data_IF_425636532592
#
_entry.id   IF_425636532592
#
_cell.length_a   1.000
_cell.length_b   1.000
_cell.length_c   1.000
_cell.angle_alpha   90.00
_cell.angle_beta   90.00
_cell.angle_gamma   90.00
#
_symmetry.space_group_name_H-M   'P 1'
#
loop_
_entity.id
_entity.type
_entity.pdbx_description
1 polymer ?
#
# COMPACT_ATOMS: atom_id res chain seq x y z
N UNK A 1 1.38 -4.29 -4.23
CA UNK A 1 1.41 -5.23 -3.16
C UNK A 1 2.10 -3.75 -1.58
N UNK A 2 3.30 -3.70 -2.04
CA UNK A 2 4.38 -3.27 -1.19
C UNK A 2 3.67 -1.82 -0.75
N UNK A 3 3.09 -1.27 -1.15
CA UNK A 3 2.86 0.39 -1.09
C UNK A 3 1.54 0.06 -0.42
N UNK A 4 0.84 -0.99 -0.69
CA UNK A 4 -0.75 -1.26 -0.23
C UNK A 4 -0.37 -1.27 1.23
N UNK A 5 0.84 -1.95 1.25
CA UNK A 5 0.91 -2.88 2.80
C UNK A 5 1.84 -1.68 3.62
N UNK A 6 2.64 -1.21 2.91
CA UNK A 6 3.24 0.39 4.00
C UNK A 6 2.51 0.77 3.73
N UNK A 7 1.53 1.57 3.36
CA UNK A 7 0.84 2.78 3.80
C UNK A 7 0.15 1.98 4.86
N UNK A 8 -0.59 0.75 4.82
CA UNK A 8 -0.95 0.21 6.26
C UNK A 8 -0.47 0.39 7.49
N UNK A 9 1.10 -0.21 7.15
CA UNK A 9 1.63 -0.25 8.02
C UNK A 9 2.24 1.23 8.63
N UNK A 10 2.17 2.62 8.11
CA UNK A 10 2.08 3.78 8.20
C UNK A 10 1.12 4.49 9.14
N UNK A 11 0.19 4.36 8.62
CA UNK A 11 -1.25 4.58 9.13
C UNK A 11 -1.26 3.82 10.53
N UNK A 12 -1.09 2.48 10.86
CA UNK A 12 -0.91 2.04 12.12
C UNK A 12 0.15 2.82 13.45
N UNK A 13 0.79 3.75 12.73
CA UNK A 13 1.60 4.51 13.43
C UNK A 13 1.19 5.92 13.62
N UNK A 14 0.16 6.10 13.57
CA UNK A 14 -0.30 7.53 12.80
C UNK A 14 0.37 8.53 12.10
N UNK A 15 1.12 7.53 10.98
CA UNK A 15 2.03 8.47 10.13
C UNK A 15 3.45 8.96 10.91
N UNK A 16 4.14 8.39 11.55
CA UNK A 16 4.97 8.59 12.58
C UNK A 16 6.36 7.88 12.35
N UNK A 17 6.12 6.56 12.15
CA UNK A 17 7.03 5.93 11.82
C UNK A 17 7.11 5.11 10.34
N UNK A 18 8.33 5.60 9.24
CA UNK A 18 7.88 5.46 7.92
C UNK A 18 8.47 4.21 7.96
N UNK A 19 7.22 3.22 7.06
CA UNK A 19 7.77 1.90 6.68
C UNK A 19 8.71 1.90 5.69
N UNK A 20 9.74 1.00 6.08
CA UNK A 20 10.97 0.60 5.17
C UNK A 20 10.95 -0.61 5.21
N UNK A 21 10.69 -0.90 3.07
CA UNK A 21 10.60 -2.79 3.12
C UNK A 21 12.21 -3.43 3.86
N UNK A 22 11.97 -3.90 4.96
CA UNK A 22 13.25 -4.56 5.31
C UNK A 22 13.41 -5.84 4.73
N UNK A 23 12.21 -6.91 4.50
CA UNK A 23 12.59 -8.27 3.94
C UNK A 23 11.06 -9.12 3.11
N UNK A 24 10.88 -9.23 2.56
CA UNK A 24 9.55 -10.15 1.50
C UNK A 24 10.12 -12.14 2.09
N UNK A 25 9.83 -12.25 3.40
CA UNK A 25 9.77 -13.93 3.65
C UNK A 25 9.01 -14.41 2.84
N UNK A 26 7.47 -14.17 2.26
CA UNK A 26 7.01 -14.94 0.84
C UNK A 26 6.71 -14.10 0.21
N UNK A 27 6.60 -14.32 -0.94
CA UNK A 27 5.53 -14.38 -2.54
C UNK A 27 5.34 -15.26 -3.40
N UNK A 28 4.41 -15.73 -3.06
CA UNK A 28 3.61 -16.90 -3.92
C UNK A 28 2.72 -15.75 -5.45
N UNK A 29 3.17 -16.34 -6.31
CA UNK A 29 2.51 -15.83 -7.64
C UNK A 29 1.64 -17.41 -8.26
N UNK A 30 0.60 -17.08 -9.31
CA UNK A 30 -0.38 -17.91 -9.31
C UNK A 30 -0.37 -17.68 -10.89
N UNK A 31 -0.34 -16.51 -11.39
CA UNK A 31 -0.15 -16.24 -12.91
C UNK A 31 0.28 -14.98 -13.22
N UNK A 32 0.20 -14.51 -14.59
CA UNK A 32 0.61 -12.91 -14.95
C UNK A 32 -1.06 -12.62 -15.47
N UNK A 33 -0.83 -11.12 -14.69
CA UNK A 33 -2.30 -10.48 -15.15
C UNK A 33 -1.76 -9.56 -16.27
N UNK A 34 -2.71 -9.55 -17.17
CA UNK A 34 -2.61 -8.75 -18.31
C UNK A 34 -2.87 -7.60 -18.27
N UNK A 35 -2.26 -6.33 -18.71
CA UNK A 35 -2.67 -5.42 -19.81
C UNK A 35 -4.34 -4.81 -19.94
N UNK A 36 -4.98 -3.87 -18.63
CA UNK A 36 -6.20 -3.45 -18.98
C UNK A 36 -7.05 -4.08 -18.22
N UNK A 37 -5.81 -5.57 -16.96
CA UNK A 37 -6.98 -5.83 -15.84
C UNK A 37 -6.93 -5.09 -14.59
N UNK A 38 -8.15 -5.67 -13.44
CA UNK A 38 -7.61 -4.58 -12.42
C UNK A 38 -7.14 -5.51 -11.53
N UNK A 39 -6.16 -5.22 -10.62
CA UNK A 39 -6.10 -5.85 -9.35
C UNK A 39 -6.61 -5.23 -8.29
N UNK A 40 -7.19 -6.02 -7.71
CA UNK A 40 -7.57 -5.65 -6.13
C UNK A 40 -6.13 -6.33 -4.85
N UNK A 41 -5.67 -4.88 -4.11
CA UNK A 41 -4.68 -5.51 -3.34
C UNK A 41 -5.40 -5.34 -2.03
N UNK A 42 -5.39 -6.20 -1.13
CA UNK A 42 -5.82 -6.33 0.21
C UNK A 42 -4.86 -6.58 1.41
N UNK A 43 -4.71 -6.14 2.00
CA UNK A 43 -3.79 -5.75 2.93
C UNK A 43 -4.16 -6.37 4.28
N UNK A 44 -3.25 -6.71 5.23
CA UNK A 44 -3.77 -7.22 6.96
C UNK A 44 -2.38 -6.93 7.48
N UNK A 45 -2.62 -6.08 8.53
CA UNK A 45 -1.60 -6.26 9.48
C UNK A 45 -1.76 -7.18 10.39
N UNK A 46 -0.47 -8.44 10.08
CA UNK A 46 -0.51 -9.59 10.99
C UNK A 46 -0.02 -9.48 12.45
N UNK A 47 1.03 -8.44 12.16
CA UNK A 47 1.61 -7.78 13.66
C UNK A 47 2.59 -6.55 13.57
N UNK A 48 2.28 -5.63 14.70
CA UNK A 48 2.81 -4.83 14.54
C UNK A 48 3.84 -4.45 16.17
N UNK A 49 4.97 -3.88 16.19
CA UNK A 49 6.17 -4.49 17.27
C UNK A 49 7.26 -3.81 17.35
N UNK A 50 7.89 -3.99 18.33
CA UNK A 50 9.44 -3.49 17.86
C UNK A 50 10.42 -3.69 16.98
N UNK A 51 10.21 -4.80 16.18
CA UNK A 51 10.42 -5.43 15.34
C UNK A 51 10.04 -4.85 14.18
N UNK A 52 9.17 -4.13 14.45
CA UNK A 52 8.39 -3.69 13.01
C UNK A 52 6.99 -4.20 12.24
N UNK A 53 6.56 -3.84 11.34
CA UNK A 53 5.31 -4.15 11.27
C UNK A 53 5.44 -5.88 9.62
N UNK A 54 5.01 -6.53 10.17
CA UNK A 54 4.42 -7.63 9.47
C UNK A 54 3.13 -7.73 8.95
N UNK A 55 2.70 -8.10 7.47
CA UNK A 55 2.03 -7.43 6.76
C UNK A 55 1.85 -8.70 5.67
N UNK A 56 0.51 -9.00 5.58
CA UNK A 56 0.26 -10.10 4.67
C UNK A 56 -0.73 -9.37 3.53
N UNK A 57 -0.42 -9.30 2.42
CA UNK A 57 -0.78 -8.90 1.14
C UNK A 57 -1.58 -10.13 0.26
N UNK A 58 -2.58 -9.69 -0.15
CA UNK A 58 -3.08 -10.23 -1.57
C UNK A 58 -3.72 -9.59 -2.81
N UNK A 59 -3.13 -9.98 -3.75
CA UNK A 59 -3.47 -9.42 -5.10
C UNK A 59 -4.61 -10.92 -5.96
N UNK A 60 -5.85 -10.01 -6.43
CA UNK A 60 -6.52 -10.64 -6.86
C UNK A 60 -7.11 -9.92 -8.18
N UNK A 61 -7.44 -10.78 -9.29
CA UNK A 61 -8.03 -10.33 -10.39
C UNK A 61 -9.01 -10.94 -10.45
N UNK A 62 -10.38 -10.17 -10.59
CA UNK A 62 -11.81 -10.78 -9.95
C UNK A 62 -11.79 -11.80 -8.72
N UNK A 63 -12.44 -12.71 -9.18
CA UNK A 63 -12.15 -13.33 -7.54
C UNK A 63 -11.34 -14.71 -7.31
N UNK A 64 -10.16 -14.35 -8.84
CA UNK A 64 -9.38 -15.22 -8.62
C UNK A 64 -8.10 -14.61 -7.99
N UNK A 65 -7.14 -15.69 -7.22
CA UNK A 65 -5.99 -15.37 -6.54
C UNK A 65 -4.87 -15.44 -6.97
N UNK A 66 -4.30 -13.89 -7.63
CA UNK A 66 -3.39 -13.84 -8.41
C UNK A 66 -1.56 -13.89 -7.97
N UNK A 67 -1.18 -13.15 -6.55
CA UNK A 67 -0.43 -13.79 -5.94
C UNK A 67 -0.91 -13.49 -4.35
N UNK A 68 -0.08 -13.55 -3.35
CA UNK A 68 0.06 -13.71 -1.82
C UNK A 68 1.73 -13.64 -1.64
N UNK A 69 1.41 -12.37 -0.41
CA UNK A 69 2.81 -11.94 -0.12
C UNK A 69 3.00 -11.67 1.44
N UNK A 70 3.83 -11.90 1.96
CA UNK A 70 4.64 -11.46 3.21
C UNK A 70 5.90 -10.35 3.53
N UNK A 71 5.53 -9.27 4.01
CA UNK A 71 6.61 -8.47 3.70
C UNK A 71 6.33 -8.03 5.33
N UNK A 72 8.05 -7.77 5.88
CA UNK A 72 8.54 -7.63 7.27
C UNK A 72 8.39 -6.05 6.87
N UNK A 73 7.77 -4.98 7.23
CA UNK A 73 8.44 -3.46 7.58
C UNK A 73 9.18 -3.11 8.38
N UNK A 74 10.70 -2.55 8.36
CA UNK A 74 11.45 -1.95 9.81
C UNK A 74 10.68 -0.45 9.52
N UNK A 75 10.09 -0.17 10.79
CA UNK A 75 9.41 1.37 11.21
C UNK A 75 10.80 2.29 11.42
N UNK A 76 10.68 3.60 11.22
CA UNK A 76 11.69 4.42 11.04
C UNK A 76 10.92 6.04 11.51
N UNK A 77 11.67 6.35 12.79
CA UNK A 77 10.70 7.41 13.18
C UNK A 77 11.87 8.97 13.47
N UNK A 78 11.55 9.56 13.93
CA UNK A 78 11.79 10.91 14.17
C UNK A 78 12.90 11.26 14.98
N UNK A 79 14.16 11.30 14.84
CA UNK A 79 15.29 10.70 16.12
C UNK A 79 16.36 12.04 15.33
N UNK A 80 17.38 12.67 15.96
CA UNK A 80 17.91 13.25 15.64
C UNK A 80 19.36 12.59 14.44
N UNK A 81 19.46 11.33 14.11
CA UNK A 81 19.85 10.61 13.47
C UNK A 81 18.91 9.91 12.16
N UNK A 82 17.67 10.13 12.17
CA UNK A 82 16.13 9.48 11.32
C UNK A 82 15.69 10.32 11.00
N UNK A 83 15.18 10.90 9.65
CA UNK A 83 14.17 12.06 9.63
C UNK A 83 13.59 10.48 8.40
N UNK A 84 12.60 11.06 8.73
CA UNK A 84 11.86 9.84 7.39
C UNK A 84 12.12 10.55 6.01
N UNK A 85 12.79 9.61 5.37
CA UNK A 85 13.24 9.81 4.40
C UNK A 85 11.70 10.19 3.27
N UNK A 86 10.43 10.57 3.50
CA UNK A 86 9.31 10.63 3.16
C UNK A 86 9.09 11.99 2.88
N UNK A 87 8.83 12.63 1.87
CA UNK A 87 8.66 13.81 1.71
C UNK A 87 7.36 14.56 1.87
N UNK A 88 6.69 14.95 3.00
CA UNK A 88 5.51 15.00 3.20
C UNK A 88 4.27 16.05 2.05
N UNK A 89 5.31 16.49 0.95
CA UNK A 89 4.39 17.10 -0.29
C UNK A 89 4.27 15.72 -1.30
N UNK A 90 5.34 14.99 -1.65
CA UNK A 90 5.42 13.86 -2.36
C UNK A 90 4.01 13.10 -1.51
N UNK A 91 4.14 12.33 -0.18
CA UNK A 91 3.08 11.47 0.37
C UNK A 91 2.01 12.31 -0.10
N UNK A 92 1.39 13.10 0.68
CA UNK A 92 0.09 13.89 0.16
C UNK A 92 -0.93 13.47 -1.29
N UNK A 93 0.60 14.23 -2.04
CA UNK A 93 0.11 14.30 -3.61
C UNK A 93 -0.38 12.71 -3.66
N UNK A 94 0.67 11.51 -3.29
CA UNK A 94 0.41 9.83 -3.93
C UNK A 94 -0.48 9.76 -3.22
N UNK A 95 -1.23 10.64 -1.90
CA UNK A 95 -2.54 10.06 -0.89
C UNK A 95 -3.54 10.80 -1.94
N UNK A 96 -3.70 11.85 -2.74
CA UNK A 96 -4.71 12.46 -3.33
C UNK A 96 -4.87 11.99 -5.02
N UNK A 97 -3.78 11.07 -5.49
CA UNK A 97 -3.53 10.88 -6.98
C UNK A 97 -4.05 8.76 -6.66
N UNK A 98 -3.81 8.36 -5.31
CA UNK A 98 -4.33 7.01 -5.23
C UNK A 98 -6.05 7.26 -4.38
N UNK A 99 -6.66 8.60 -4.02
CA UNK A 99 -7.98 8.69 -3.76
C UNK A 99 -7.65 7.40 -2.26
N UNK A 100 -6.54 7.50 -1.83
CA UNK A 100 -6.08 6.48 -0.59
C UNK A 100 -7.46 6.80 0.43
N UNK A 101 -7.82 7.71 1.02
CA UNK A 101 -8.70 7.85 2.04
C UNK A 101 -10.03 8.25 1.57
N UNK A 102 -10.88 8.06 0.46
CA UNK A 102 -11.76 8.59 0.14
C UNK A 102 -12.53 7.20 0.20
N UNK A 103 -13.77 7.30 0.99
CA UNK A 103 -14.62 6.47 1.13
C UNK A 103 -16.20 6.65 0.33
N UNK A 104 -16.49 6.17 -0.54
CA UNK A 104 -17.84 6.08 -1.21
C UNK A 104 -18.75 6.20 0.09
N UNK A 105 -19.27 7.65 0.11
CA UNK A 105 -20.40 7.23 0.70
C UNK A 105 -22.04 7.50 0.02
N UNK A 106 -22.82 6.57 0.54
CA UNK A 106 -24.02 6.89 -0.11
C UNK A 106 -24.80 7.81 -0.32
N UNK A 107 -25.10 8.23 -1.99
CA UNK A 107 -25.25 9.85 -2.61
C UNK A 107 -24.08 10.51 -2.93
N UNK A 108 -22.75 10.12 -2.35
CA UNK A 108 -21.46 10.75 -3.24
C UNK A 108 -20.43 9.30 -3.34
N UNK A 109 -20.97 8.75 -4.85
CA UNK A 109 -19.71 8.14 -5.11
C UNK A 109 -18.48 9.11 -5.57
N UNK A 110 -17.09 8.23 -5.30
CA UNK A 110 -16.05 8.93 -5.49
C UNK A 110 -15.77 8.60 -6.49
N UNK A 111 -15.40 9.43 -7.82
CA UNK A 111 -14.89 9.36 -8.99
C UNK A 111 -13.78 8.41 -8.93
N UNK A 112 -14.07 7.37 -9.88
CA UNK A 112 -13.24 6.57 -9.89
C UNK A 112 -12.12 7.15 -11.26
N UNK A 113 -10.83 7.85 -10.81
CA UNK A 113 -10.03 8.86 -11.45
C UNK A 113 -10.16 7.70 -12.60
N UNK A 114 -10.32 8.66 -14.01
CA UNK A 114 -10.11 7.93 -15.72
C UNK A 114 -8.65 8.25 -15.13
N UNK A 115 -7.43 7.36 -15.14
CA UNK A 115 -6.22 7.29 -15.95
C UNK A 115 -6.70 7.11 -17.14
N UNK A 116 -5.96 8.74 -17.88
CA UNK A 116 -5.58 8.89 -19.06
C UNK A 116 -5.79 8.12 -20.18
N UNK A 117 -6.91 8.53 -20.77
CA UNK A 117 -7.21 8.65 -22.44
C UNK A 117 -5.64 9.62 -22.91
N UNK A 118 -5.15 8.39 -23.14
CA UNK A 118 -4.00 8.46 -24.18
C UNK A 118 -4.37 9.44 -24.91
N UNK A 119 -4.09 10.37 -25.66
CA UNK A 119 -4.58 11.18 -26.83
C UNK A 119 -3.19 10.63 -27.44
N UNK A 120 -3.45 10.15 -28.84
CA UNK A 120 -1.86 9.33 -29.51
C UNK A 120 -1.47 10.85 -30.64
#
# INVERSE_FOLDING_TARGET
MAQTGGLLAFDATGFRLAPIMARIPQADFYFEPQPGENLLYRAYLDRLGPEGAVVTITSQQADQLQAKTQILFALVGNGQQSQPNVDPGIFYRMMTELAAFEVPTPGRPVPLSQAGAASY
#
